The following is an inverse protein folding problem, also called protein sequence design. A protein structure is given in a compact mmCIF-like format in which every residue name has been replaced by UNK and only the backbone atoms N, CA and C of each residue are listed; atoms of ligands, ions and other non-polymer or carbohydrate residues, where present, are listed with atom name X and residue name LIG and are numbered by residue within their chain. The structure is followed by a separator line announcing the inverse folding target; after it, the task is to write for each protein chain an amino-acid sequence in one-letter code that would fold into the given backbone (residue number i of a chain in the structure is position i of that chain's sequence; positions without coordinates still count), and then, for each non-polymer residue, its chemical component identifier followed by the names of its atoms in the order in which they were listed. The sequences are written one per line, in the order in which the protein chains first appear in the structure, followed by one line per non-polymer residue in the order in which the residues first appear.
data_IF_658419006686
#
_entry.id   IF_658419006686
#
_cell.length_a   1.000
_cell.length_b   1.000
_cell.length_c   1.000
_cell.angle_alpha   90.00
_cell.angle_beta   90.00
_cell.angle_gamma   90.00
#
_symmetry.space_group_name_H-M   'P 1'
#
loop_
_entity.id
_entity.type
_entity.pdbx_description
1 polymer ?
#
# COMPACT_ATOMS: atom_id res chain seq x y z
N UNK A 1 -8.67 -8.97 0.82
CA UNK A 1 -7.66 -7.92 1.10
C UNK A 1 -6.75 -8.73 0.98
N UNK A 2 -6.23 -9.39 1.33
CA UNK A 2 -4.38 -10.08 1.12
C UNK A 2 -4.54 -10.31 -0.71
N UNK A 3 -5.29 -10.88 -1.68
CA UNK A 3 -5.43 -10.73 -2.49
C UNK A 3 -5.36 -10.10 -3.45
N UNK A 4 -6.00 -9.07 -2.59
CA UNK A 4 -5.77 -7.43 -3.52
C UNK A 4 -4.60 -6.65 -3.14
N UNK A 5 -4.13 -6.76 -1.97
CA UNK A 5 -2.41 -6.11 -1.86
C UNK A 5 -1.32 -6.71 -2.88
N UNK A 6 -1.82 -8.12 -2.81
CA UNK A 6 -0.96 -9.50 -3.28
C UNK A 6 -1.34 -8.84 -4.76
N UNK A 7 -2.29 -8.78 -5.49
CA UNK A 7 -2.40 -7.88 -7.02
C UNK A 7 -1.43 -6.50 -6.84
N UNK A 8 -1.58 -5.92 -6.04
CA UNK A 8 -1.01 -4.25 -6.13
C UNK A 8 0.83 -4.44 -5.90
N UNK A 9 1.16 -5.23 -4.92
CA UNK A 9 2.18 -5.49 -4.85
C UNK A 9 2.74 -6.20 -6.37
N UNK A 10 1.91 -7.23 -6.87
CA UNK A 10 2.99 -7.47 -7.65
C UNK A 10 2.67 -6.65 -9.13
N UNK A 11 1.92 -5.60 -9.22
CA UNK A 11 1.80 -4.67 -10.22
C UNK A 11 2.54 -3.92 -9.91
N UNK A 12 3.28 -3.18 -8.81
CA UNK A 12 4.27 -2.07 -8.48
C UNK A 12 5.30 -2.67 -8.51
N UNK A 13 5.77 -3.82 -8.19
CA UNK A 13 6.73 -4.69 -8.12
C UNK A 13 7.36 -5.08 -9.33
N UNK A 14 6.43 -5.41 -10.75
CA UNK A 14 6.96 -5.32 -12.13
C UNK A 14 6.95 -4.33 -12.51
N UNK A 15 6.16 -3.20 -12.24
CA UNK A 15 6.70 -1.96 -12.63
C UNK A 15 7.58 -1.50 -12.36
N UNK A 16 8.75 -1.91 -11.34
CA UNK A 16 10.21 -1.66 -10.74
C UNK A 16 10.82 -2.39 -11.24
N UNK A 17 11.60 -1.80 -13.25
CA UNK A 17 12.37 -2.95 -13.22
C UNK A 17 14.12 -3.25 -12.49
N UNK A 18 14.33 -2.64 -11.46
CA UNK A 18 15.40 -2.64 -10.67
C UNK A 18 14.76 -3.30 -9.87
N UNK A 19 13.80 -4.12 -9.29
CA UNK A 19 13.38 -4.92 -8.20
C UNK A 19 13.09 -6.07 -9.35
N UNK A 20 12.32 -6.27 -9.94
CA UNK A 20 11.87 -6.81 -11.02
C UNK A 20 13.47 -8.09 -11.86
N UNK A 21 14.10 -7.34 -11.98
CA UNK A 21 15.59 -7.80 -12.18
C UNK A 21 16.67 -8.33 -10.96
N UNK A 22 16.49 -7.73 -10.01
CA UNK A 22 17.03 -8.42 -9.03
C UNK A 22 16.74 -9.68 -8.14
N UNK A 23 15.51 -9.51 -7.98
CA UNK A 23 14.49 -10.77 -7.49
C UNK A 23 14.76 -12.25 -8.29
N UNK A 24 15.00 -13.26 -7.79
CA UNK A 24 15.00 -14.27 -8.51
C UNK A 24 13.58 -14.73 -8.53
N UNK A 25 13.51 -14.84 -9.85
CA UNK A 25 11.95 -15.25 -10.60
C UNK A 25 11.56 -16.96 -9.60
N UNK A 26 12.28 -17.67 -9.12
CA UNK A 26 12.23 -18.24 -8.11
C UNK A 26 11.46 -18.08 -6.98
N UNK A 27 12.26 -16.81 -6.25
CA UNK A 27 11.33 -16.16 -4.93
C UNK A 27 10.73 -15.19 -5.07
N UNK A 28 10.51 -14.76 -6.36
CA UNK A 28 9.22 -12.97 -6.27
C UNK A 28 8.18 -13.99 -5.89
N UNK A 29 7.63 -14.90 -6.07
CA UNK A 29 6.14 -15.05 -5.67
C UNK A 29 6.24 -15.37 -4.14
N UNK A 30 7.35 -15.82 -3.36
CA UNK A 30 7.29 -15.82 -2.01
C UNK A 30 7.91 -14.23 -0.93
N UNK A 31 8.13 -13.47 -2.04
CA UNK A 31 8.84 -12.01 -1.83
C UNK A 31 7.47 -11.21 -1.87
N UNK A 32 6.36 -11.18 -2.99
CA UNK A 32 5.84 -10.86 -2.97
C UNK A 32 4.49 -11.20 -2.19
N UNK A 33 4.35 -12.22 -1.63
CA UNK A 33 3.93 -13.27 -0.77
C UNK A 33 4.02 -12.48 0.72
N UNK A 34 5.11 -12.34 1.38
CA UNK A 34 6.05 -11.67 2.22
C UNK A 34 5.40 -10.55 2.50
N UNK A 35 5.60 -9.48 1.39
CA UNK A 35 5.67 -7.86 1.22
C UNK A 35 3.89 -7.76 1.46
N UNK A 36 3.16 -8.76 0.84
CA UNK A 36 1.02 -8.62 1.07
C UNK A 36 1.30 -8.85 2.62
N UNK A 37 1.54 -9.78 3.49
CA UNK A 37 0.97 -10.65 4.27
C UNK A 37 2.33 -9.35 5.44
N UNK A 38 2.91 -8.78 5.45
CA UNK A 38 3.72 -7.77 6.23
C UNK A 38 2.63 -6.44 5.93
N UNK A 39 1.97 -5.75 5.13
CA UNK A 39 1.07 -5.06 4.54
C UNK A 39 -0.25 -5.30 5.51
N UNK A 40 -0.60 -6.18 4.92
CA UNK A 40 -2.57 -7.08 5.43
C UNK A 40 -2.01 -7.23 6.95
N UNK A 41 -1.34 -7.93 7.79
CA UNK A 41 -0.79 -7.62 8.93
C UNK A 41 -0.45 -6.20 9.84
N UNK A 42 -0.23 -5.41 9.28
CA UNK A 42 -0.47 -3.95 9.80
C UNK A 42 -0.90 -3.04 9.93
N UNK A 43 -1.36 -3.55 8.68
CA UNK A 43 -3.61 -2.50 8.48
C UNK A 43 -4.55 -3.27 9.58
N UNK A 44 -4.18 -5.07 9.76
CA UNK A 44 -5.00 -5.42 10.52
C UNK A 44 -4.43 -5.34 12.12
N UNK A 45 -3.45 -5.00 12.64
CA UNK A 45 -3.13 -4.18 13.50
C UNK A 45 -3.53 -3.00 14.31
N UNK A 46 -3.50 -2.06 13.33
CA UNK A 46 -3.65 -0.39 13.39
C UNK A 46 -5.40 -0.59 12.62
N UNK A 47 -5.79 -1.61 12.48
CA UNK A 47 -7.40 -1.30 12.03
C UNK A 47 -8.32 -2.12 13.25
N UNK A 48 -7.74 -3.09 14.27
CA UNK A 48 -8.51 -3.53 15.06
C UNK A 48 -9.43 -4.95 15.26
N UNK A 49 -9.58 -4.46 13.38
CA UNK A 49 -10.81 -5.53 13.11
C UNK A 49 -11.79 -4.96 12.25
N UNK A 50 -12.17 -3.41 12.03
CA UNK A 50 -12.77 -2.86 11.34
C UNK A 50 -12.54 -2.42 10.23
N UNK A 51 -13.74 -2.38 9.18
CA UNK A 51 -13.57 -1.51 7.82
C UNK A 51 -13.61 0.16 8.24
N UNK A 52 -14.32 0.59 8.95
CA UNK A 52 -14.31 1.48 9.15
C UNK A 52 -13.23 2.35 9.81
N UNK A 53 -12.73 1.83 10.01
CA UNK A 53 -10.98 2.36 10.86
C UNK A 53 -10.40 2.71 9.28
N UNK A 54 -10.70 2.66 8.37
CA UNK A 54 -9.96 1.92 7.14
C UNK A 54 -9.87 3.02 6.25
N UNK A 55 -11.44 3.77 6.21
CA UNK A 55 -11.33 5.09 5.66
C UNK A 55 -10.71 6.17 6.51
N UNK A 56 -11.02 6.16 8.14
CA UNK A 56 -10.95 7.06 8.74
C UNK A 56 -8.86 6.95 8.43
N UNK A 57 -8.13 5.94 8.66
CA UNK A 57 -6.86 6.03 8.76
C UNK A 57 -6.33 6.34 7.08
N UNK A 58 -7.12 6.15 6.12
CA UNK A 58 -6.70 6.76 4.81
C UNK A 58 -7.24 8.10 4.43
N UNK A 59 -8.03 8.81 5.39
CA UNK A 59 -8.74 10.34 5.39
C UNK A 59 -7.92 10.85 6.28
N UNK A 60 -7.13 10.26 7.01
CA UNK A 60 -6.74 10.72 8.29
C UNK A 60 -5.00 11.13 8.39
N UNK A 61 -4.42 10.42 7.28
CA UNK A 61 -2.71 10.43 6.86
C UNK A 61 -2.60 9.13 7.74
N UNK A 62 -3.45 8.32 8.65
CA UNK A 62 -2.52 7.36 9.18
C UNK A 62 -1.68 6.31 8.23
N UNK A 63 -1.86 5.73 7.14
CA UNK A 63 -1.49 5.08 6.10
C UNK A 63 -0.12 5.65 5.91
N UNK A 64 0.15 6.47 5.83
CA UNK A 64 1.86 7.09 5.66
C UNK A 64 2.48 6.47 6.83
N UNK A 65 1.86 7.14 8.17
CA UNK A 65 2.70 6.35 9.35
C UNK A 65 2.99 4.82 9.72
N UNK A 66 1.88 4.23 9.39
CA UNK A 66 1.70 2.70 8.95
C UNK A 66 2.49 2.11 7.88
N UNK A 67 2.74 2.66 6.69
CA UNK A 67 3.91 2.74 5.46
C UNK A 67 5.27 2.45 6.09
N UNK A 68 5.64 3.92 6.81
CA UNK A 68 6.99 3.68 7.60
C UNK A 68 7.48 3.37 8.27
N UNK A 69 6.66 3.20 9.66
CA UNK A 69 6.71 1.46 10.29
C UNK A 69 7.06 0.13 9.45
N UNK A 70 6.49 0.42 8.70
CA UNK A 70 6.53 -1.31 8.18
C UNK A 70 7.87 -1.35 7.29
N UNK A 71 8.04 -0.44 6.08
CA UNK A 71 9.42 0.08 5.60
C UNK A 71 10.60 -0.75 6.27
N UNK A 72 10.49 -0.34 7.34
CA UNK A 72 11.92 -0.64 8.37
C UNK A 72 11.51 -2.02 8.60
N UNK A 73 11.10 -2.57 8.83
CA UNK A 73 10.77 -4.41 9.07
C UNK A 73 11.10 -5.50 8.11
N UNK A 74 9.76 -4.39 6.62
CA UNK A 74 10.09 -5.35 5.53
C UNK A 74 11.46 -5.29 5.29
N UNK A 75 12.17 -4.29 5.43
CA UNK A 75 13.82 -4.33 4.77
C UNK A 75 14.47 -5.09 5.07
N UNK A 76 14.45 -5.21 6.95
CA UNK A 76 14.90 -6.76 7.79
C UNK A 76 14.57 -7.78 7.28
N UNK A 77 13.48 -8.11 6.78
CA UNK A 77 13.32 -9.47 6.69
C UNK A 77 13.24 -9.97 4.93
N UNK A 78 13.51 -9.07 3.95
CA UNK A 78 13.76 -8.74 2.96
C UNK A 78 15.35 -9.58 2.43
N UNK A 79 16.03 -8.87 3.15
CA UNK A 79 17.57 -8.88 3.68
C UNK A 79 17.66 -10.14 3.98
N UNK A 80 17.23 -10.50 5.24
CA UNK A 80 17.06 -11.67 6.00
C UNK A 80 16.53 -13.26 5.83
N UNK A 81 15.38 -12.47 5.16
CA UNK A 81 14.96 -14.22 4.84
C UNK A 81 15.15 -14.65 3.02
N UNK A 82 15.23 -13.61 2.43
CA UNK A 82 15.91 -13.70 0.86
C UNK A 82 17.01 -13.19 0.29
N UNK A 83 17.77 -13.00 1.22
CA UNK A 83 19.42 -12.48 1.23
C UNK A 83 19.20 -11.42 0.25
N UNK A 84 18.61 -10.30 0.04
CA UNK A 84 17.98 -9.87 -0.94
C UNK A 84 19.21 -8.41 -0.39
N UNK A 85 19.50 -7.73 -1.98
CA UNK A 85 20.47 -6.47 -1.59
C UNK A 85 19.43 -5.52 -0.79
N UNK A 86 20.49 -4.76 0.00
CA UNK A 86 19.70 -3.59 1.10
C UNK A 86 18.95 -2.60 0.31
N UNK A 87 19.48 -2.00 -1.17
CA UNK A 87 19.16 -1.27 -1.99
C UNK A 87 17.89 -1.98 -3.16
N UNK A 88 17.62 -3.12 -3.18
CA UNK A 88 16.63 -3.81 -3.49
C UNK A 88 15.39 -3.93 -2.57
N UNK A 89 15.69 -4.34 -1.54
CA UNK A 89 14.98 -4.08 -0.30
C UNK A 89 14.06 -2.64 0.25
N UNK A 90 15.03 -1.71 -0.11
CA UNK A 90 14.88 -0.71 -0.28
C UNK A 90 13.69 0.00 -1.28
N UNK A 91 13.71 -0.60 -2.09
CA UNK A 91 13.14 -0.49 -3.54
C UNK A 91 11.81 -0.51 -3.32
N UNK A 92 11.97 -2.10 -2.76
CA UNK A 92 10.33 -2.98 -2.51
C UNK A 92 9.72 -1.91 -1.60
N UNK A 93 10.45 -1.55 -0.33
CA UNK A 93 9.88 -0.46 0.79
C UNK A 93 9.08 0.54 0.66
N UNK A 94 10.08 1.40 -0.52
CA UNK A 94 9.78 2.62 -1.18
C UNK A 94 8.14 2.24 -1.93
N UNK A 95 7.80 1.50 -2.41
CA UNK A 95 6.79 1.23 -3.19
C UNK A 95 5.39 0.53 -2.11
N UNK A 96 5.63 0.30 -1.03
CA UNK A 96 4.73 0.36 0.35
C UNK A 96 3.39 1.31 0.30
N UNK A 97 4.07 2.82 0.75
CA UNK A 97 3.02 3.81 0.57
C UNK A 97 2.28 3.78 -0.58
N UNK A 98 2.74 3.38 -1.98
CA UNK A 98 1.81 3.75 -3.33
C UNK A 98 0.85 2.70 -3.53
N UNK A 99 1.16 1.27 -2.68
CA UNK A 99 0.27 -0.01 -2.87
C UNK A 99 -0.56 0.48 -1.74
N UNK A 100 -0.46 0.67 -0.83
CA UNK A 100 -1.60 1.21 0.25
C UNK A 100 -2.39 2.33 -0.13
N UNK A 101 -1.93 3.27 -0.83
CA UNK A 101 -2.25 4.53 -1.51
C UNK A 101 -3.70 4.05 -2.80
N UNK A 102 -2.85 2.95 -3.36
CA UNK A 102 -4.07 1.73 -4.18
C UNK A 102 -5.22 1.52 -3.85
N UNK A 103 -4.65 0.75 -2.42
CA UNK A 103 -5.66 -0.04 -2.06
C UNK A 103 -6.82 0.80 -1.01
N UNK A 104 -6.51 1.38 -0.34
CA UNK A 104 -7.28 2.57 0.07
C UNK A 104 -7.55 3.60 -0.74
N UNK A 105 -7.54 3.89 -1.97
CA UNK A 105 -8.31 4.33 -3.63
C UNK A 105 -9.41 3.23 -3.54
N UNK A 106 -9.09 2.42 -3.57
CA UNK A 106 -10.08 0.82 -4.24
C UNK A 106 -11.16 0.76 -3.30
N UNK A 107 -10.51 1.01 -1.39
CA UNK A 107 -11.88 0.71 -0.79
C UNK A 107 -12.91 1.78 -0.74
N UNK A 108 -11.94 2.76 -0.83
CA UNK A 108 -12.70 4.43 -0.29
C UNK A 108 -13.99 4.83 -1.42
N UNK A 109 -13.52 4.01 -2.88
CA UNK A 109 -13.98 3.72 -3.96
C UNK A 109 -15.02 2.84 -3.85
N UNK A 110 -15.06 1.69 -3.69
CA UNK A 110 -15.73 0.33 -3.17
C UNK A 110 -17.12 0.47 -2.08
N UNK A 111 -16.22 1.21 -1.07
CA UNK A 111 -17.16 1.61 0.13
C UNK A 111 -18.31 2.92 0.40
N UNK A 112 -18.36 4.14 -0.37
CA UNK A 112 -18.96 5.12 -0.46
C UNK A 112 -19.89 5.01 -1.81
N UNK A 113 -21.00 4.50 -1.40
CA UNK A 113 -22.27 5.85 -2.04
C UNK A 113 -21.82 6.96 -2.25
N UNK A 114 -22.09 7.88 -3.48
CA UNK A 114 -21.95 9.17 -3.83
C UNK A 114 -21.49 10.08 -2.26
N UNK A 115 -19.82 10.26 -2.66
CA UNK A 115 -19.98 11.41 -1.47
C UNK A 115 -18.95 12.26 -2.82
N UNK A 116 -19.59 13.04 -3.06
CA UNK A 116 -19.68 14.51 -3.70
C UNK A 116 -19.11 15.13 -2.66
N UNK A 117 -17.11 15.46 -2.70
CA UNK A 117 -16.34 15.71 -1.29
C UNK A 117 -14.96 16.48 -1.54
N UNK A 118 -14.72 15.56 -2.99
CA UNK A 118 -13.45 16.09 -3.74
C UNK A 118 -13.76 17.13 -4.81
N UNK A 119 -13.33 18.09 -4.20
CA UNK A 119 -12.71 19.19 -5.53
C UNK A 119 -13.40 19.96 -5.92
N UNK A 120 -15.12 18.86 -6.37
CA UNK A 120 -16.34 19.62 -6.88
C UNK A 120 -16.63 20.74 -6.60
N UNK A 121 -17.45 21.12 -5.31
CA UNK A 121 -17.72 22.14 -4.66
C UNK A 121 -17.13 23.92 -4.82
N UNK A 122 -16.27 23.66 -4.90
CA UNK A 122 -15.52 24.84 -5.15
C UNK A 122 -15.52 26.25 -6.49
N UNK A 123 -16.33 25.92 -7.64
CA UNK A 123 -15.99 26.58 -8.33
C UNK A 123 -17.69 26.68 -8.68
N UNK A 124 -18.82 26.22 -7.68
CA UNK A 124 -20.46 26.38 -7.91
C UNK A 124 -20.47 28.15 -7.76
N UNK A 125 -19.92 28.86 -6.61
CA UNK A 125 -20.48 29.72 -6.37
C UNK A 125 -20.13 31.04 -6.21
N UNK A 126 -19.13 31.05 -7.11
CA UNK A 126 -18.78 32.36 -8.02
C UNK A 126 -19.20 32.67 -9.40
N UNK A 127 -20.20 32.67 -9.55
CA UNK A 127 -20.83 33.01 -10.68
C UNK A 127 -22.39 33.13 -10.92
N UNK A 128 -23.15 33.03 -9.72
CA UNK A 128 -24.46 33.66 -9.55
C UNK A 128 -24.77 34.33 -8.93
N UNK A 129 -24.00 35.96 -9.35
CA UNK A 129 -24.92 37.26 -9.38
C UNK A 129 -24.50 37.97 -10.20
#
# INVERSE_FOLDING_TARGET
MFDQILSLVKEQLENHPQVAGAVPADQAADVHNEVAGNIVSSLQNSLGGGLGSLSELFSGGGASNIASSMSGGLIEQLTSKFNLDPAIANNIAAAVPGILAQFGQQHAANGGEQQEGGLGGMLGGLFGK
#
